data_IF_185241318640
#
_entry.id   IF_185241318640
#
_cell.length_a   1.000
_cell.length_b   1.000
_cell.length_c   1.000
_cell.angle_alpha   90.00
_cell.angle_beta   90.00
_cell.angle_gamma   90.00
#
_symmetry.space_group_name_H-M   'P 1'
#
loop_
_entity.id
_entity.type
_entity.pdbx_description
1 polymer ?
#
# COMPACT_ATOMS: atom_id res chain seq x y z
N UNK A 1 -13.10 1.87 22.34
CA UNK A 1 -12.76 0.60 21.43
C UNK A 1 -10.74 0.99 21.43
N UNK A 2 -10.47 0.12 21.72
CA UNK A 2 -8.97 -0.08 21.65
C UNK A 2 -8.47 -0.11 20.34
N UNK A 3 -7.85 0.63 20.05
CA UNK A 3 -7.15 0.52 17.81
C UNK A 3 -6.86 -0.46 17.91
N UNK A 4 -7.19 -1.05 16.85
CA UNK A 4 -6.27 -2.31 16.03
C UNK A 4 -4.72 -2.48 16.07
N UNK A 5 -4.15 -1.27 16.10
CA UNK A 5 -2.72 -0.77 16.26
C UNK A 5 -2.52 -1.36 17.57
N UNK A 6 -3.20 -0.99 19.17
CA UNK A 6 -2.72 -1.09 19.79
C UNK A 6 -2.73 -2.78 20.62
N UNK A 7 -3.35 -3.40 19.90
CA UNK A 7 -4.23 -4.91 19.73
C UNK A 7 -2.00 -5.55 19.62
N UNK A 8 -2.00 -4.88 18.18
CA UNK A 8 -0.81 -5.20 17.80
C UNK A 8 0.34 -4.83 18.46
N UNK A 9 0.66 -3.71 19.34
CA UNK A 9 1.65 -2.74 19.43
C UNK A 9 2.07 -2.88 20.69
N UNK A 10 1.11 -3.17 21.41
CA UNK A 10 0.85 -2.43 23.04
C UNK A 10 -0.13 -0.79 23.07
N UNK A 11 0.59 -0.71 24.28
CA UNK A 11 -0.45 0.46 24.70
C UNK A 11 0.72 1.76 24.20
N UNK A 12 1.94 1.01 24.42
CA UNK A 12 2.82 2.46 23.94
C UNK A 12 3.93 2.36 22.62
N UNK A 13 4.10 3.02 22.04
CA UNK A 13 5.35 3.13 20.76
C UNK A 13 6.52 4.20 20.97
N UNK A 14 7.25 3.66 20.60
CA UNK A 14 8.90 4.95 21.10
C UNK A 14 8.71 5.41 19.54
N UNK A 15 8.50 6.77 20.15
CA UNK A 15 8.96 7.88 19.05
C UNK A 15 10.33 8.35 19.49
N UNK A 16 11.05 9.53 18.28
CA UNK A 16 12.08 10.29 18.64
C UNK A 16 12.41 11.41 19.88
N UNK A 17 11.15 10.92 20.46
CA UNK A 17 11.14 12.41 21.45
C UNK A 17 10.38 11.33 22.62
N UNK A 18 10.66 9.82 23.29
CA UNK A 18 10.24 9.27 23.40
C UNK A 18 9.11 8.26 23.43
N UNK A 19 8.70 7.55 24.60
CA UNK A 19 7.23 6.88 24.67
C UNK A 19 5.82 7.44 24.19
N UNK A 20 5.15 7.27 23.30
CA UNK A 20 3.74 7.62 23.27
C UNK A 20 2.85 6.58 23.18
N UNK A 21 1.90 6.84 24.06
CA UNK A 21 -0.07 6.05 23.48
C UNK A 21 0.24 5.35 21.89
N UNK A 22 0.12 4.45 21.68
CA UNK A 22 -0.02 3.50 20.12
C UNK A 22 -1.35 4.66 19.94
N UNK A 23 -2.46 4.66 19.92
CA UNK A 23 -3.50 5.09 19.35
C UNK A 23 -3.46 6.57 19.46
N UNK A 24 -2.61 7.34 20.02
CA UNK A 24 -2.27 8.58 19.32
C UNK A 24 -1.15 8.64 18.73
N UNK A 25 -0.09 8.07 18.82
CA UNK A 25 1.22 8.02 17.39
C UNK A 25 0.34 6.94 16.06
N UNK A 26 -0.95 6.27 16.14
CA UNK A 26 -1.31 5.68 14.48
C UNK A 26 -2.83 6.64 14.58
N UNK A 27 -3.18 7.84 14.93
CA UNK A 27 -4.39 8.50 14.47
C UNK A 27 -4.33 9.11 13.39
N UNK A 28 -5.29 8.64 12.45
CA UNK A 28 -5.63 9.12 11.64
C UNK A 28 -5.03 8.53 10.18
N UNK A 29 -4.16 6.69 10.68
CA UNK A 29 -2.88 6.47 10.09
C UNK A 29 -3.71 5.51 9.27
N UNK A 30 -4.04 4.86 8.01
CA UNK A 30 -4.31 3.94 7.05
C UNK A 30 -3.94 3.21 6.40
N UNK A 31 -2.62 3.77 5.93
CA UNK A 31 -1.13 2.53 5.34
C UNK A 31 -0.04 2.43 6.80
N UNK A 32 -0.01 1.34 6.96
CA UNK A 32 0.81 1.19 8.11
C UNK A 32 2.01 -0.03 7.70
N UNK A 33 3.12 0.36 8.02
CA UNK A 33 4.21 -0.64 7.51
C UNK A 33 4.98 -1.52 8.61
N UNK A 34 4.79 -1.81 9.32
CA UNK A 34 5.97 -2.82 10.25
C UNK A 34 6.99 -3.70 9.54
N UNK A 35 8.10 -3.37 9.88
CA UNK A 35 9.34 -3.38 9.58
C UNK A 35 10.26 -4.32 10.39
N UNK A 36 10.49 -5.83 10.46
CA UNK A 36 11.20 -6.31 11.23
C UNK A 36 12.92 -6.37 10.45
N UNK A 37 13.52 -6.05 11.02
CA UNK A 37 14.98 -5.52 10.53
C UNK A 37 15.94 -5.96 11.88
N UNK A 38 17.44 -6.14 11.73
CA UNK A 38 18.02 -6.34 12.95
C UNK A 38 19.52 -5.66 12.58
N UNK A 39 20.55 -4.69 13.26
CA UNK A 39 21.78 -3.59 12.48
C UNK A 39 22.69 -4.67 12.09
N UNK A 40 22.74 -5.99 13.24
CA UNK A 40 23.99 -7.13 12.65
C UNK A 40 23.52 -7.91 11.11
N UNK A 41 22.40 -7.59 10.40
CA UNK A 41 21.88 -8.40 9.27
C UNK A 41 21.97 -7.81 8.29
N UNK A 42 23.03 -7.58 7.15
CA UNK A 42 23.58 -7.25 6.07
C UNK A 42 22.61 -6.59 5.08
N UNK A 43 21.83 -7.33 5.11
CA UNK A 43 20.59 -7.05 3.90
C UNK A 43 19.97 -6.09 4.33
N UNK A 44 19.59 -5.82 5.85
CA UNK A 44 19.26 -5.06 6.59
C UNK A 44 19.37 -3.60 6.26
N UNK A 45 20.70 -3.55 6.58
CA UNK A 45 21.60 -2.38 6.46
C UNK A 45 21.44 -1.73 5.31
N UNK A 46 21.47 -2.52 4.41
CA UNK A 46 21.04 -1.98 2.82
C UNK A 46 19.60 -1.61 2.06
N UNK A 47 18.74 -2.43 3.05
CA UNK A 47 17.63 -1.69 2.61
C UNK A 47 17.17 -0.58 3.34
N UNK A 48 17.87 -0.59 4.56
CA UNK A 48 16.85 0.43 5.90
C UNK A 48 17.40 2.14 5.36
N UNK A 49 18.24 2.25 4.52
CA UNK A 49 18.52 3.87 3.86
C UNK A 49 17.53 4.49 3.09
N UNK A 50 17.18 3.35 2.01
CA UNK A 50 16.05 3.19 0.89
C UNK A 50 14.84 3.60 1.34
N UNK A 51 14.36 2.78 2.58
CA UNK A 51 13.05 2.85 3.15
C UNK A 51 13.03 3.99 4.15
N UNK A 52 13.96 4.80 4.73
CA UNK A 52 14.17 5.80 5.57
C UNK A 52 13.91 6.99 4.42
N UNK A 53 14.52 7.12 3.20
CA UNK A 53 14.30 8.10 2.33
C UNK A 53 12.82 8.14 1.48
N UNK A 54 12.28 6.61 0.89
CA UNK A 54 11.12 6.40 0.16
C UNK A 54 10.11 7.25 1.94
N UNK A 55 10.42 6.75 2.85
CA UNK A 55 9.31 7.11 3.78
C UNK A 55 9.42 9.12 3.98
N UNK A 56 10.42 9.56 3.87
CA UNK A 56 10.51 10.96 4.24
C UNK A 56 9.79 11.76 2.97
N UNK A 57 9.77 10.84 1.95
CA UNK A 57 9.60 11.75 0.72
C UNK A 57 7.84 11.22 0.98
N UNK A 58 7.64 10.26 1.50
CA UNK A 58 6.30 10.16 1.24
C UNK A 58 5.74 10.98 2.36
N UNK A 59 5.94 11.55 3.41
CA UNK A 59 5.43 11.51 4.57
C UNK A 59 6.14 13.27 4.07
N UNK A 60 6.91 13.88 3.21
CA UNK A 60 7.30 15.56 2.46
C UNK A 60 6.31 15.65 1.85
N UNK A 61 5.54 15.13 1.28
CA UNK A 61 4.50 14.99 -0.30
C UNK A 61 3.05 15.06 0.39
N UNK A 62 2.88 15.00 1.94
CA UNK A 62 1.93 15.08 2.87
C UNK A 62 0.81 14.13 2.87
N UNK A 63 1.13 12.90 2.60
CA UNK A 63 1.03 11.67 2.91
C UNK A 63 0.84 11.31 4.41
N UNK A 64 0.34 12.24 5.29
CA UNK A 64 0.05 11.88 7.03
C UNK A 64 -0.88 10.15 7.59
N UNK A 65 -1.39 9.76 6.08
CA UNK A 65 -1.77 8.71 6.64
C UNK A 65 -1.11 7.57 6.58
N UNK A 66 0.33 7.90 6.17
CA UNK A 66 1.32 6.54 6.07
C UNK A 66 2.19 6.71 7.61
N UNK A 67 2.85 5.66 7.99
CA UNK A 67 3.53 5.32 8.85
C UNK A 67 4.11 4.03 8.72
N UNK A 68 5.26 4.23 9.53
CA UNK A 68 6.26 2.81 9.73
C UNK A 68 6.48 2.69 11.32
N UNK A 69 6.28 1.23 11.63
CA UNK A 69 7.31 0.99 13.05
C UNK A 69 8.16 -0.33 12.93
N UNK A 70 9.42 -0.03 13.12
CA UNK A 70 10.51 -0.69 13.34
C UNK A 70 10.17 -1.68 14.27
N UNK A 71 10.66 -3.02 14.21
CA UNK A 71 10.40 -4.43 15.13
C UNK A 71 11.62 -5.00 15.05
N UNK A 72 12.45 -4.54 15.66
CA UNK A 72 13.78 -4.97 16.56
C UNK A 72 13.96 -6.18 16.49
N UNK A 73 14.87 -7.21 15.67
CA UNK A 73 15.36 -8.15 16.03
C UNK A 73 17.28 -8.54 16.43
N UNK A 74 17.69 -6.86 16.85
CA UNK A 74 18.94 -7.27 17.47
C UNK A 74 18.62 -7.58 19.20
N UNK A 75 19.99 -8.31 19.14
CA UNK A 75 20.59 -9.24 20.40
C UNK A 75 20.87 -8.22 21.58
N UNK A 76 21.04 -7.23 21.38
CA UNK A 76 20.89 -6.37 22.98
C UNK A 76 20.00 -4.62 22.25
N UNK A 77 20.52 -4.31 23.80
CA UNK A 77 19.00 -2.25 23.48
C UNK A 77 20.12 -1.39 22.79
N UNK A 78 21.61 -2.14 22.78
CA UNK A 78 22.82 -0.99 22.54
C UNK A 78 22.74 -1.05 21.00
N UNK A 79 22.38 -2.04 20.42
CA UNK A 79 22.65 -2.26 18.92
C UNK A 79 20.96 -1.69 18.28
N UNK A 80 19.84 -2.25 19.10
CA UNK A 80 18.83 -1.39 18.28
C UNK A 80 18.65 -0.08 18.40
N UNK A 81 19.27 0.70 19.63
CA UNK A 81 19.32 2.19 19.40
C UNK A 81 20.64 3.10 19.04
N UNK A 82 21.36 2.30 18.55
CA UNK A 82 22.22 2.67 17.60
C UNK A 82 21.49 2.31 15.84
N UNK A 83 21.12 1.64 15.50
CA UNK A 83 20.70 1.61 14.53
C UNK A 83 19.18 2.06 14.46
N UNK A 84 18.02 2.34 15.29
CA UNK A 84 17.09 3.15 15.63
C UNK A 84 17.31 4.61 14.94
N UNK A 85 18.57 5.17 15.53
CA UNK A 85 19.35 6.38 15.23
C UNK A 85 19.13 6.84 13.87
N UNK A 86 19.07 5.87 12.93
CA UNK A 86 19.02 6.02 11.69
C UNK A 86 18.10 6.08 10.86
N UNK A 87 16.59 5.75 11.50
CA UNK A 87 15.45 5.49 10.98
C UNK A 87 14.63 7.09 11.31
N UNK A 88 13.87 7.74 10.37
CA UNK A 88 12.88 8.77 10.35
C UNK A 88 11.93 8.19 11.26
N UNK A 89 11.15 7.05 11.62
CA UNK A 89 9.74 6.51 11.97
C UNK A 89 9.96 5.66 13.30
N UNK A 90 8.40 5.35 13.93
CA UNK A 90 8.38 4.56 15.06
C UNK A 90 9.12 3.34 15.07
N UNK A 91 9.19 2.90 16.42
CA UNK A 91 9.54 1.43 16.93
C UNK A 91 8.97 0.74 18.11
N UNK A 92 8.82 -0.42 17.60
CA UNK A 92 8.54 -0.72 19.18
C UNK A 92 8.96 -0.84 20.20
N UNK A 93 8.84 -0.86 21.26
CA UNK A 93 9.76 -0.48 22.34
C UNK A 93 10.81 -1.83 22.28
N UNK A 94 12.18 -1.44 22.84
CA UNK A 94 12.59 -2.90 22.61
C UNK A 94 12.47 -3.68 24.11
N UNK A 95 12.29 -3.08 24.98
CA UNK A 95 11.37 -4.05 26.46
C UNK A 95 10.74 -5.14 25.92
N UNK A 96 9.77 -4.94 24.54
CA UNK A 96 8.68 -5.60 24.51
C UNK A 96 8.88 -6.47 23.77
N UNK A 97 9.66 -7.31 24.04
CA UNK A 97 10.56 -8.22 23.31
C UNK A 97 9.21 -10.08 22.88
N UNK A 98 8.37 -9.48 24.09
CA UNK A 98 7.49 -11.07 23.85
C UNK A 98 6.21 -10.66 22.68
N UNK A 99 5.76 -8.80 22.72
CA UNK A 99 5.31 -8.82 21.46
C UNK A 99 6.09 -8.59 20.30
N UNK A 100 7.50 -8.49 20.48
CA UNK A 100 8.27 -8.79 18.84
C UNK A 100 7.95 -10.21 17.76
N UNK A 101 7.80 -11.26 19.33
CA UNK A 101 7.55 -12.47 19.11
C UNK A 101 6.55 -12.93 18.81
N UNK A 102 5.10 -12.32 19.22
CA UNK A 102 3.69 -12.63 18.83
C UNK A 102 3.39 -11.98 17.31
N UNK A 103 4.17 -10.72 17.35
CA UNK A 103 4.28 -9.97 15.66
C UNK A 103 4.93 -11.17 14.44
N UNK A 104 5.86 -11.35 14.75
CA UNK A 104 6.78 -11.98 14.04
C UNK A 104 6.32 -13.57 13.84
N UNK A 105 5.34 -14.19 14.54
CA UNK A 105 4.36 -15.21 14.32
C UNK A 105 3.37 -15.02 13.50
N UNK A 106 2.50 -13.87 14.26
CA UNK A 106 1.21 -13.57 13.79
C UNK A 106 1.28 -13.39 11.99
N UNK A 107 2.93 -12.52 11.40
CA UNK A 107 2.59 -12.03 10.02
C UNK A 107 3.63 -13.22 9.56
N UNK A 108 4.15 -14.34 10.00
CA UNK A 108 4.81 -15.31 9.46
C UNK A 108 6.30 -14.79 9.12
N UNK A 109 7.07 -14.49 9.74
CA UNK A 109 8.14 -13.71 9.28
C UNK A 109 9.40 -14.96 9.87
N UNK A 110 9.75 -15.27 9.00
CA UNK A 110 10.90 -16.27 8.83
C UNK A 110 12.70 -15.72 8.70
N UNK A 111 12.70 -14.39 8.14
CA UNK A 111 13.82 -13.81 8.26
C UNK A 111 13.78 -12.19 7.87
N UNK A 112 15.12 -11.42 8.06
CA UNK A 112 14.92 -10.15 8.05
C UNK A 112 15.93 -9.53 6.72
N UNK A 113 15.18 -8.53 5.72
CA UNK A 113 14.52 -8.04 6.51
C UNK A 113 13.19 -8.13 5.36
N UNK A 114 12.13 -8.35 6.54
CA UNK A 114 10.52 -8.42 6.07
C UNK A 114 9.87 -7.07 6.10
N UNK A 115 9.17 -6.46 5.69
CA UNK A 115 8.10 -5.25 5.02
C UNK A 115 6.83 -5.73 5.13
N UNK A 116 5.61 -5.86 5.96
CA UNK A 116 4.22 -5.44 5.78
C UNK A 116 3.50 -4.82 5.85
N UNK A 117 2.99 -4.30 5.38
CA UNK A 117 1.90 -3.37 4.86
C UNK A 117 0.89 -3.77 5.51
N UNK A 118 0.23 -3.07 6.13
CA UNK A 118 -1.40 -3.09 6.63
C UNK A 118 -2.13 -2.11 6.36
N UNK A 119 -3.74 -1.68 6.47
CA UNK A 119 -4.42 -0.84 6.79
C UNK A 119 -5.18 -0.02 7.39
N UNK A 120 -6.11 0.37 7.86
CA UNK A 120 -6.71 1.45 8.87
C UNK A 120 -7.17 0.22 9.85
N UNK A 121 -7.48 -1.17 9.39
CA UNK A 121 -8.28 -1.98 10.06
C UNK A 121 -7.21 -3.16 11.09
N UNK A 122 -5.84 -2.86 10.33
CA UNK A 122 -4.55 -3.52 10.80
C UNK A 122 -4.93 -4.80 10.14
N UNK A 123 -5.55 -4.79 8.79
CA UNK A 123 -5.42 -6.18 7.88
C UNK A 123 -4.44 -6.09 6.96
N UNK A 124 -3.94 -7.05 6.97
CA UNK A 124 -2.72 -7.25 5.30
C UNK A 124 -2.94 -6.44 4.48
N UNK A 125 -2.67 -5.10 3.69
CA UNK A 125 -2.39 -5.24 2.79
C UNK A 125 -1.27 -6.19 1.71
N UNK A 126 0.18 -6.35 1.94
CA UNK A 126 1.24 -6.93 1.45
C UNK A 126 1.85 -7.49 2.52
N UNK A 127 2.33 -8.52 2.63
CA UNK A 127 3.72 -9.25 3.28
C UNK A 127 5.15 -8.97 2.61
N UNK A 128 5.07 -8.49 1.04
CA UNK A 128 6.22 -8.56 -0.09
C UNK A 128 6.31 -7.23 -0.05
N UNK A 129 6.63 -5.93 1.19
CA UNK A 129 6.68 -4.31 1.18
C UNK A 129 8.05 -4.59 0.64
N UNK A 130 9.04 -5.52 1.57
CA UNK A 130 10.64 -4.46 0.69
C UNK A 130 10.38 -4.91 -0.81
N UNK A 131 9.87 -6.02 -1.09
CA UNK A 131 10.17 -5.74 -2.59
C UNK A 131 9.33 -4.71 -3.65
N UNK A 132 8.02 -4.85 -3.05
CA UNK A 132 7.26 -2.99 -3.96
C UNK A 132 8.38 -1.70 -3.70
N UNK A 133 8.76 -1.51 -2.49
CA UNK A 133 9.88 -0.22 -2.41
C UNK A 133 10.57 -0.48 -3.20
N UNK A 134 11.72 -1.77 -3.12
CA UNK A 134 12.70 -2.02 -3.81
C UNK A 134 12.79 -1.69 -5.37
N UNK A 135 11.51 -1.91 -5.68
CA UNK A 135 11.29 -2.58 -7.24
C UNK A 135 10.45 -1.00 -7.95
N UNK A 136 10.05 0.12 -6.67
CA UNK A 136 9.74 1.22 -7.43
C UNK A 136 10.89 2.29 -7.59
N UNK A 137 12.25 1.98 -7.15
CA UNK A 137 13.98 2.66 -7.86
C UNK A 137 13.13 3.99 -7.66
N UNK A 138 12.98 4.59 -6.04
CA UNK A 138 12.74 5.76 -5.61
C UNK A 138 11.25 6.62 -5.87
N UNK A 139 10.34 5.69 -6.95
CA UNK A 139 9.76 6.63 -6.95
C UNK A 139 8.38 6.33 -5.93
N UNK A 140 8.22 7.53 -5.33
CA UNK A 140 6.71 6.84 -4.09
C UNK A 140 5.66 6.99 -4.59
N UNK A 141 5.12 7.18 -5.63
CA UNK A 141 3.87 7.16 -6.32
C UNK A 141 3.81 5.91 -7.00
N UNK A 142 4.89 5.07 -7.01
CA UNK A 142 4.64 3.37 -7.36
C UNK A 142 4.64 2.75 -6.07
N UNK A 143 4.87 3.47 -5.24
CA UNK A 143 4.65 2.54 -3.60
C UNK A 143 2.99 2.79 -3.52
N UNK A 144 2.99 3.70 -3.37
CA UNK A 144 1.51 4.43 -3.08
C UNK A 144 0.49 3.66 -3.65
N UNK A 145 0.86 3.59 -5.08
CA UNK A 145 -0.37 3.06 -6.39
C UNK A 145 -0.38 1.27 -5.90
N UNK A 146 1.21 0.93 -5.69
CA UNK A 146 1.09 -0.49 -5.30
C UNK A 146 -0.26 -0.94 -4.29
N UNK A 147 0.19 -0.11 -2.96
CA UNK A 147 -0.62 -0.59 -1.91
C UNK A 147 -2.04 -0.33 -1.74
N UNK A 148 -2.04 1.18 -2.60
CA UNK A 148 -3.34 1.45 -3.15
C UNK A 148 -4.52 -0.29 -4.01
N UNK A 149 -3.94 -0.59 -4.72
CA UNK A 149 -3.99 -1.86 -5.83
C UNK A 149 -4.23 -2.83 -5.36
N UNK A 150 -3.56 -3.30 -4.45
CA UNK A 150 -3.27 -4.54 -3.11
C UNK A 150 -4.59 -4.45 -2.02
N UNK A 151 -4.71 -3.24 -1.71
CA UNK A 151 -6.04 -2.54 -0.83
C UNK A 151 -7.11 -3.17 -1.59
N UNK A 152 -7.35 -2.84 -2.66
CA UNK A 152 -8.97 -2.75 -3.63
C UNK A 152 -8.57 -4.73 -4.01
N UNK A 153 -7.66 -5.59 -3.89
CA UNK A 153 -7.09 -6.87 -4.25
C UNK A 153 -8.27 -8.08 -2.96
N UNK A 154 -8.31 -7.13 -1.66
CA UNK A 154 -8.78 -7.80 -0.66
C UNK A 154 -7.12 -8.78 -0.12
N UNK A 155 -5.81 -8.55 0.21
CA UNK A 155 -5.55 -9.41 0.69
C UNK A 155 -4.47 -10.43 0.25
N UNK A 156 -3.49 -10.85 0.18
CA UNK A 156 -2.43 -11.88 -0.11
C UNK A 156 -2.67 -12.71 -1.45
N UNK A 157 -1.66 -11.80 -2.87
CA UNK A 157 -1.14 -11.94 -3.68
C UNK A 157 0.14 -12.88 -3.31
N UNK A 158 -0.27 -14.12 -3.58
CA UNK A 158 0.94 -14.96 -3.73
C UNK A 158 1.71 -14.74 -5.15
N UNK A 159 2.66 -13.39 -5.20
CA UNK A 159 3.42 -13.20 -5.82
C UNK A 159 5.06 -14.00 -6.17
N UNK A 160 4.74 -14.84 -6.63
CA UNK A 160 6.15 -15.49 -7.22
C UNK A 160 6.73 -14.48 -8.28
N UNK A 161 7.41 -13.67 -8.33
CA UNK A 161 7.96 -12.67 -9.43
C UNK A 161 7.77 -13.35 -10.95
N UNK A 162 7.18 -13.09 -11.58
CA UNK A 162 7.82 -13.45 -12.58
C UNK A 162 8.94 -13.61 -13.58
N UNK A 163 9.83 -14.39 -13.40
CA UNK A 163 10.96 -14.35 -14.18
C UNK A 163 10.54 -13.46 -15.80
N UNK A 164 11.18 -12.36 -15.61
CA UNK A 164 11.21 -11.79 -17.27
C UNK A 164 12.08 -12.79 -18.44
N UNK A 165 11.15 -13.01 -19.01
CA UNK A 165 11.63 -13.65 -20.08
C UNK A 165 11.97 -12.22 -20.86
N UNK A 166 12.83 -11.85 -21.75
CA UNK A 166 13.24 -10.74 -22.98
C UNK A 166 12.27 -11.24 -23.90
N UNK A 167 10.77 -10.42 -23.69
CA UNK A 167 10.46 -9.83 -24.93
C UNK A 167 10.19 -8.35 -25.02
N UNK A 168 10.55 -7.75 -25.97
CA UNK A 168 10.45 -6.38 -26.55
C UNK A 168 8.65 -5.75 -26.34
N UNK A 169 8.70 -4.76 -25.77
CA UNK A 169 6.89 -4.29 -25.92
C UNK A 169 6.83 -3.64 -27.10
N UNK A 170 5.31 -4.80 -27.49
CA UNK A 170 5.07 -4.49 -29.08
C UNK A 170 4.17 -2.73 -28.75
N UNK A 171 5.14 -2.17 -28.84
CA UNK A 171 4.01 -0.55 -29.75
C UNK A 171 3.19 -0.07 -29.67
N UNK A 172 2.25 -0.44 -28.67
CA UNK A 172 0.99 -0.17 -28.38
C UNK A 172 0.83 1.21 -27.18
N UNK A 173 2.12 2.11 -26.77
CA UNK A 173 1.40 3.06 -25.89
C UNK A 173 1.03 4.25 -26.96
N UNK A 174 0.04 4.56 -27.03
CA UNK A 174 -0.50 6.03 -27.56
C UNK A 174 -0.85 6.82 -26.31
N UNK A 175 -0.46 8.01 -26.58
CA UNK A 175 -0.28 9.10 -25.57
C UNK A 175 -2.02 9.28 -24.55
N UNK A 176 -1.76 9.66 -23.40
CA UNK A 176 -2.45 10.38 -22.91
C UNK A 176 -2.51 11.68 -22.86
N UNK A 177 -3.95 12.32 -23.45
CA UNK A 177 -4.24 14.20 -23.42
C UNK A 177 -4.91 14.17 -22.06
N UNK A 178 -4.46 15.16 -21.51
CA UNK A 178 -4.87 15.67 -20.46
C UNK A 178 -5.48 16.95 -21.14
N UNK A 179 -6.91 17.22 -20.62
CA UNK A 179 -7.30 18.55 -20.85
C UNK A 179 -7.95 19.32 -19.96
N UNK A 180 -7.49 20.14 -19.30
CA UNK A 180 -7.94 21.01 -17.76
C UNK A 180 -9.01 21.70 -18.25
N UNK A 181 -10.62 21.71 -17.64
CA UNK A 181 -11.12 22.57 -17.68
C UNK A 181 -12.58 21.96 -17.36
N UNK A 182 -13.29 22.10 -16.05
CA UNK A 182 -14.35 22.08 -15.48
C UNK A 182 -15.22 20.56 -15.82
N UNK A 183 -14.60 20.21 -14.36
CA UNK A 183 -15.44 18.74 -13.85
C UNK A 183 -16.27 17.63 -15.22
N UNK A 184 -15.44 16.89 -15.36
CA UNK A 184 -15.44 15.96 -14.98
C UNK A 184 -14.67 15.06 -16.53
N UNK A 185 -13.37 14.12 -16.14
CA UNK A 185 -13.24 13.19 -17.27
C UNK A 185 -13.35 11.84 -16.89
N UNK A 186 -13.80 11.22 -17.74
CA UNK A 186 -13.85 9.78 -17.92
C UNK A 186 -12.78 8.90 -18.97
N UNK A 187 -11.84 7.91 -17.76
CA UNK A 187 -11.74 7.18 -18.71
C UNK A 187 -11.42 5.77 -18.77
N UNK A 188 -11.60 5.32 -19.92
CA UNK A 188 -12.44 3.53 -19.70
C UNK A 188 -11.10 2.76 -20.32
N UNK A 189 -10.51 1.74 -19.74
CA UNK A 189 -9.59 0.76 -20.72
C UNK A 189 -10.25 -0.44 -20.57
N UNK A 190 -10.32 -1.52 -21.10
CA UNK A 190 -10.44 -2.76 -21.07
C UNK A 190 -11.29 -3.57 -22.48
N UNK A 191 -10.95 -4.42 -23.19
CA UNK A 191 -11.95 -4.99 -23.90
C UNK A 191 -12.62 -6.20 -22.95
N UNK A 192 -14.19 -6.01 -22.74
CA UNK A 192 -14.55 -7.28 -22.23
C UNK A 192 -16.26 -6.93 -22.18
N UNK A 193 -17.19 -7.94 -22.56
CA UNK A 193 -17.76 -8.01 -22.19
C UNK A 193 -18.89 -8.68 -20.74
N UNK A 194 -19.58 -7.35 -20.26
CA UNK A 194 -20.09 -7.44 -18.67
C UNK A 194 -20.87 -8.69 -19.08
N UNK A 195 -20.78 -10.04 -17.94
CA UNK A 195 -21.84 -10.66 -17.47
C UNK A 195 -22.87 -10.31 -17.12
N UNK A 196 -24.28 -11.14 -17.83
CA UNK A 196 -25.74 -11.00 -17.41
C UNK A 196 -25.97 -10.99 -15.98
N UNK A 197 -26.33 -10.27 -15.32
CA UNK A 197 -26.64 -10.54 -13.98
C UNK A 197 -25.84 -9.70 -12.57
N UNK A 198 -24.92 -9.10 -13.15
CA UNK A 198 -24.51 -8.13 -11.70
C UNK A 198 -25.63 -6.99 -11.72
N UNK A 199 -26.35 -7.06 -10.99
CA UNK A 199 -26.69 -5.81 -10.45
C UNK A 199 -26.25 -4.86 -9.66
N UNK A 200 -25.31 -3.50 -9.70
CA UNK A 200 -25.19 -2.42 -9.03
C UNK A 200 -25.86 -2.24 -7.81
N UNK A 201 -25.78 -2.36 -6.55
CA UNK A 201 -26.67 -1.94 -5.68
C UNK A 201 -27.34 -0.73 -5.42
N UNK A 202 -28.69 -0.43 -4.82
CA UNK A 202 -29.51 1.05 -5.24
C UNK A 202 -27.97 2.16 -4.67
N UNK A 203 -28.03 3.15 -5.84
CA UNK A 203 -27.15 4.27 -5.52
C UNK A 203 -28.32 5.55 -5.07
N UNK A 204 -27.67 6.03 -4.19
CA UNK A 204 -28.27 7.61 -3.65
C UNK A 204 -29.03 8.38 -4.84
N UNK A 205 -29.75 8.95 -3.99
CA UNK A 205 -31.36 9.67 -4.77
C UNK A 205 -30.57 10.82 -5.60
N UNK A 206 -30.80 10.39 -7.13
CA UNK A 206 -30.24 11.33 -8.13
C UNK A 206 -29.54 10.92 -9.33
N UNK A 207 -29.20 9.24 -9.26
CA UNK A 207 -28.62 8.49 -9.95
C UNK A 207 -29.57 7.81 -11.18
N UNK A 208 -30.07 8.21 -12.16
CA UNK A 208 -31.35 7.56 -13.08
C UNK A 208 -30.07 6.31 -14.09
N UNK A 209 -30.64 4.91 -13.77
CA UNK A 209 -30.06 4.19 -14.89
C UNK A 209 -30.21 4.20 -16.37
N UNK A 210 -28.99 4.34 -17.17
CA UNK A 210 -29.54 4.77 -18.66
C UNK A 210 -29.38 3.53 -19.37
N UNK A 211 -30.57 2.81 -19.70
CA UNK A 211 -29.89 1.74 -20.11
C UNK A 211 -29.16 1.56 -21.80
N UNK A 212 -28.73 0.54 -21.77
CA UNK A 212 -28.40 0.07 -23.19
C UNK A 212 -28.12 0.75 -24.43
N UNK A 213 -26.81 1.39 -25.11
CA UNK A 213 -26.50 2.34 -26.16
C UNK A 213 -25.97 3.54 -26.07
N UNK A 214 -24.86 3.47 -25.68
CA UNK A 214 -23.65 4.72 -26.61
C UNK A 214 -22.81 4.17 -27.51
N UNK A 215 -23.07 4.76 -28.45
CA UNK A 215 -21.50 4.34 -29.45
C UNK A 215 -20.73 6.10 -29.55
N UNK A 216 -19.63 5.59 -29.45
CA UNK A 216 -18.98 6.73 -29.82
C UNK A 216 -18.57 6.61 -31.09
N UNK A 217 -18.42 7.63 -31.97
CA UNK A 217 -17.82 7.62 -33.06
C UNK A 217 -15.74 8.32 -32.86
N UNK A 218 -15.53 7.61 -34.13
CA UNK A 218 -14.09 7.62 -34.09
C UNK A 218 -13.09 8.97 -34.04
N UNK A 219 -13.92 10.51 -33.69
CA UNK A 219 -13.06 11.65 -33.59
C UNK A 219 -13.76 11.87 -31.98
N UNK A 220 -14.62 11.01 -30.99
CA UNK A 220 -14.56 11.14 -29.59
C UNK A 220 -15.01 12.38 -28.59
N UNK A 221 -15.90 13.03 -29.45
CA UNK A 221 -16.57 14.45 -28.80
C UNK A 221 -18.12 13.83 -28.03
N UNK A 222 -18.35 14.09 -26.90
CA UNK A 222 -19.79 13.93 -25.87
C UNK A 222 -19.92 15.37 -25.54
N UNK A 223 -21.26 15.79 -25.93
CA UNK A 223 -21.94 16.47 -25.95
C UNK A 223 -22.96 16.24 -24.49
N UNK A 224 -23.02 17.29 -23.48
CA UNK A 224 -23.93 16.93 -22.38
C UNK A 224 -23.32 17.56 -20.98
N UNK A 225 -24.05 18.69 -20.35
CA UNK A 225 -23.72 19.83 -18.99
C UNK A 225 -23.90 18.50 -18.24
N UNK A 226 -23.18 18.04 -17.19
CA UNK A 226 -23.01 17.94 -15.16
C UNK A 226 -22.67 16.36 -15.90
N UNK A 227 -21.32 15.86 -15.21
CA UNK A 227 -21.12 14.27 -15.15
C UNK A 227 -20.28 14.37 -13.90
N UNK A 228 -20.67 13.16 -13.15
CA UNK A 228 -20.03 12.82 -11.90
C UNK A 228 -19.06 11.42 -12.34
N UNK A 229 -17.97 11.71 -11.49
CA UNK A 229 -17.11 10.32 -12.05
C UNK A 229 -17.38 9.58 -10.98
N UNK A 230 -17.29 8.07 -11.43
CA UNK A 230 -17.78 6.70 -10.51
C UNK A 230 -16.18 5.55 -11.17
N UNK A 231 -14.91 5.63 -10.48
CA UNK A 231 -14.39 4.92 -10.52
C UNK A 231 -14.56 3.40 -9.93
N UNK A 232 -14.77 2.10 -10.98
CA UNK A 232 -14.95 1.02 -10.43
C UNK A 232 -13.57 0.24 -11.28
N UNK A 233 -12.48 0.41 -11.01
CA UNK A 233 -11.26 -0.08 -11.76
C UNK A 233 -11.12 -1.51 -10.86
N UNK A 234 -11.68 -2.56 -12.18
CA UNK A 234 -11.69 -3.89 -11.69
C UNK A 234 -10.30 -4.60 -12.27
N UNK A 235 -9.37 -3.83 -11.36
CA UNK A 235 -8.01 -4.53 -12.18
C UNK A 235 -7.68 -6.35 -12.28
N UNK A 236 -7.38 -6.38 -13.07
CA UNK A 236 -7.17 -7.88 -12.87
C UNK A 236 -6.55 -8.41 -11.89
N UNK A 237 -7.25 -8.98 -11.03
CA UNK A 237 -6.33 -9.78 -9.59
C UNK A 237 -6.05 -11.25 -10.41
N UNK A 238 -5.09 -11.17 -10.94
CA UNK A 238 -4.65 -12.83 -11.55
C UNK A 238 -4.62 -13.61 -10.60
N UNK A 239 -5.50 -14.26 -9.71
CA UNK A 239 -5.00 -15.35 -8.91
C UNK A 239 -5.36 -16.66 -9.93
N UNK A 240 -4.24 -16.85 -10.02
CA UNK A 240 -3.41 -18.39 -10.49
C UNK A 240 -4.72 -19.61 -9.77
N UNK A 241 -5.92 -20.39 -10.20
CA UNK A 241 -5.97 -21.38 -9.88
C UNK A 241 -4.82 -22.13 -9.25
N UNK A 242 -4.82 -22.56 -8.39
CA UNK A 242 -3.65 -23.71 -7.81
C UNK A 242 -4.38 -24.97 -8.54
N UNK A 243 -4.06 -25.79 -9.32
CA UNK A 243 -4.16 -27.20 -9.58
C UNK A 243 -3.88 -28.07 -8.47
#
# INVERSE_FOLDING_TARGET
MSSPFEALFGAEVQTKTGLKPTAEAFAGKTIVGIYFSAHWCPPCRGFTPVLSETYAEIVGDDHKEFELIFVSSDRDESGFNEYYNDMPFLALPYANRAQKDVLAKTFDVRGIPTLVFLNAAGDVITKDGRSVVMNAHGDVSAVLAALAKYGLCGGQTDVKSPRMGRHKPSSYMRRLALVEGAGVTVVVFGHGVLPAGVGLGVLPAGVTEVGQGVSVDATGDVEGAGVTVVVVGYGECFQRASD
#
